data_IF_381354581631
#
_entry.id   IF_381354581631
#
_cell.length_a   1.000
_cell.length_b   1.000
_cell.length_c   1.000
_cell.angle_alpha   90.00
_cell.angle_beta   90.00
_cell.angle_gamma   90.00
#
_symmetry.space_group_name_H-M   'P 1'
#
loop_
_entity.id
_entity.type
_entity.pdbx_description
1 polymer ?
#
# COMPACT_ATOMS: atom_id res chain seq x y z
N UNK A 1 15.70 5.52 -7.77
CA UNK A 1 15.91 3.90 -7.99
C UNK A 1 16.80 3.39 -6.82
N UNK A 2 16.74 2.32 -6.52
CA UNK A 2 17.98 1.50 -5.29
C UNK A 2 19.05 2.13 -5.21
N UNK A 3 19.54 1.90 -6.75
CA UNK A 3 20.97 2.60 -6.59
C UNK A 3 21.42 4.06 -6.04
N UNK A 4 20.09 5.25 -6.44
CA UNK A 4 20.61 6.28 -5.95
C UNK A 4 20.46 6.63 -4.38
N UNK A 5 19.35 5.23 -3.64
CA UNK A 5 18.92 5.44 -2.39
C UNK A 5 20.51 5.19 -1.54
N UNK A 6 21.24 4.05 -2.31
CA UNK A 6 22.37 3.72 -2.19
C UNK A 6 23.46 4.26 -2.05
N UNK A 7 23.88 5.22 -3.45
CA UNK A 7 24.79 6.38 -3.42
C UNK A 7 24.53 7.28 -2.55
N UNK A 8 23.53 7.89 -2.79
CA UNK A 8 23.59 9.21 -1.28
C UNK A 8 23.39 8.95 0.11
N UNK A 9 23.27 7.26 0.57
CA UNK A 9 23.53 6.76 1.75
C UNK A 9 24.80 6.82 1.93
N UNK A 10 25.75 6.43 0.71
CA UNK A 10 27.20 5.86 0.81
C UNK A 10 28.25 7.15 1.38
N UNK A 11 27.59 8.57 -0.24
CA UNK A 11 27.95 9.89 0.19
C UNK A 11 27.49 10.49 -0.40
N UNK A 12 26.44 11.42 1.30
CA UNK A 12 25.91 12.22 1.02
C UNK A 12 25.85 13.56 0.44
N UNK A 13 26.88 14.33 -0.26
CA UNK A 13 27.14 15.07 -1.12
C UNK A 13 26.86 14.60 -2.36
N UNK A 14 26.83 12.91 -2.69
CA UNK A 14 26.77 12.37 -3.93
C UNK A 14 25.08 13.44 -5.15
N UNK A 15 26.41 14.05 -5.77
CA UNK A 15 24.94 15.16 -6.65
C UNK A 15 24.51 14.18 -7.73
N UNK A 16 23.07 13.99 -8.11
CA UNK A 16 22.60 13.21 -8.68
C UNK A 16 22.98 14.28 -10.27
N UNK A 17 24.19 14.13 -10.20
CA UNK A 17 24.75 14.74 -12.08
C UNK A 17 23.42 13.98 -12.95
N UNK A 18 22.88 14.46 -13.55
CA UNK A 18 22.20 14.10 -14.61
C UNK A 18 23.25 13.33 -15.83
N UNK A 19 23.74 12.23 -14.92
CA UNK A 19 24.25 11.10 -16.39
C UNK A 19 23.72 10.95 -17.59
N UNK A 20 23.99 12.02 -18.72
CA UNK A 20 23.12 12.53 -19.92
C UNK A 20 22.47 10.86 -20.52
N UNK A 21 21.44 11.16 -20.32
CA UNK A 21 20.39 9.87 -20.87
C UNK A 21 21.04 9.32 -22.23
N UNK A 22 21.38 7.96 -21.78
CA UNK A 22 21.90 7.41 -23.25
C UNK A 22 21.40 7.60 -24.40
N UNK A 23 21.58 7.69 -25.32
CA UNK A 23 20.71 7.91 -26.20
C UNK A 23 21.24 6.56 -27.41
N UNK A 24 20.21 5.48 -27.32
CA UNK A 24 20.95 4.30 -28.12
C UNK A 24 19.69 4.67 -29.38
N UNK A 25 20.23 5.18 -30.41
CA UNK A 25 19.38 4.86 -31.67
C UNK A 25 18.80 3.31 -32.26
N UNK A 26 17.92 3.10 -32.92
CA UNK A 26 17.37 1.82 -33.27
C UNK A 26 17.54 0.65 -32.48
N UNK A 27 17.78 1.00 -30.62
CA UNK A 27 17.59 0.18 -29.70
C UNK A 27 16.13 -0.51 -29.56
N UNK A 28 15.83 -1.97 -29.96
CA UNK A 28 14.66 -2.40 -29.57
C UNK A 28 14.96 -3.52 -28.60
N UNK A 29 13.98 -3.89 -27.56
CA UNK A 29 14.68 -5.19 -26.32
C UNK A 29 13.27 -5.18 -26.17
N UNK A 30 12.67 -6.56 -26.24
CA UNK A 30 11.15 -7.02 -25.64
C UNK A 30 11.28 -7.06 -23.76
N UNK A 31 12.58 -7.38 -23.83
CA UNK A 31 12.85 -7.13 -21.94
C UNK A 31 12.80 -5.48 -21.13
N UNK A 32 12.70 -4.46 -22.22
CA UNK A 32 13.14 -3.65 -21.85
C UNK A 32 11.99 -2.54 -22.22
N UNK A 33 11.69 -3.04 -23.31
CA UNK A 33 10.29 -2.01 -23.86
C UNK A 33 9.67 -1.93 -23.09
N UNK A 34 8.67 -3.20 -21.88
CA UNK A 34 7.70 -2.63 -21.83
C UNK A 34 7.35 -2.05 -20.16
N UNK A 35 8.94 -2.44 -19.56
CA UNK A 35 9.25 -1.50 -18.02
C UNK A 35 9.42 0.15 -18.36
N UNK A 36 9.95 0.39 -19.61
CA UNK A 36 10.14 1.61 -20.29
C UNK A 36 8.79 2.51 -20.57
N UNK A 37 7.72 1.37 -21.29
CA UNK A 37 6.64 2.14 -22.04
C UNK A 37 5.82 2.53 -19.87
N UNK A 38 6.26 1.63 -19.67
CA UNK A 38 4.86 1.73 -18.67
C UNK A 38 5.54 2.99 -17.43
N UNK A 39 6.42 2.92 -17.54
CA UNK A 39 7.37 4.00 -16.38
C UNK A 39 7.65 5.40 -17.33
N UNK A 40 7.38 5.41 -18.53
CA UNK A 40 7.30 6.67 -19.54
C UNK A 40 5.81 7.32 -19.96
N UNK A 41 4.69 6.37 -20.17
CA UNK A 41 3.41 6.84 -20.59
C UNK A 41 2.90 7.89 -19.02
N UNK A 42 2.62 8.72 -19.66
CA UNK A 42 1.61 9.53 -18.90
C UNK A 42 0.57 8.81 -18.57
N UNK A 43 0.02 9.00 -17.30
CA UNK A 43 -0.92 8.20 -16.29
C UNK A 43 -2.11 9.14 -16.16
N UNK A 44 -1.54 10.51 -17.19
CA UNK A 44 -3.18 11.46 -17.06
C UNK A 44 -4.51 11.08 -18.01
N UNK A 45 -3.99 10.12 -19.31
CA UNK A 45 -4.99 9.65 -19.46
C UNK A 45 -5.89 8.13 -19.15
N UNK A 46 -5.11 8.03 -18.07
CA UNK A 46 -5.71 6.99 -17.13
C UNK A 46 -6.38 7.50 -15.70
N UNK A 47 -5.64 8.96 -15.60
CA UNK A 47 -6.06 9.51 -14.43
C UNK A 47 -7.61 10.46 -14.14
N UNK A 48 -8.25 10.98 -15.65
CA UNK A 48 -8.74 11.45 -15.55
C UNK A 48 -10.48 11.93 -15.00
N UNK A 49 -10.85 10.45 -14.67
CA UNK A 49 -11.84 10.11 -14.41
C UNK A 49 -12.27 9.00 -13.59
N UNK A 50 -12.37 9.71 -12.06
CA UNK A 50 -13.20 9.44 -10.81
C UNK A 50 -14.45 9.04 -11.37
N UNK A 51 -14.66 7.58 -11.33
CA UNK A 51 -16.25 7.36 -11.69
C UNK A 51 -16.93 6.10 -10.81
N UNK A 52 -15.71 5.94 -9.72
CA UNK A 52 -16.75 5.09 -8.44
C UNK A 52 -17.58 5.76 -7.77
N UNK A 53 -18.66 4.90 -7.48
CA UNK A 53 -19.72 5.42 -6.93
C UNK A 53 -19.45 5.98 -5.15
N UNK A 54 -19.66 6.70 -4.36
CA UNK A 54 -19.32 7.16 -3.02
C UNK A 54 -20.69 7.53 -2.71
N UNK A 55 -20.86 6.64 -1.50
CA UNK A 55 -21.77 6.01 -0.71
C UNK A 55 -21.88 6.34 1.09
N UNK A 56 -22.43 7.05 1.55
CA UNK A 56 -22.94 7.23 2.88
C UNK A 56 -23.90 6.37 3.50
N UNK A 57 -23.52 5.98 4.31
CA UNK A 57 -25.11 5.23 5.42
C UNK A 57 -25.55 4.32 4.34
N UNK A 58 -24.68 3.77 3.76
CA UNK A 58 -25.30 2.46 2.50
C UNK A 58 -25.49 0.79 3.56
N UNK A 59 -27.14 1.13 3.65
CA UNK A 59 -27.69 -0.48 4.00
C UNK A 59 -26.73 -2.19 3.52
N UNK A 60 -26.86 -2.44 4.51
CA UNK A 60 -26.86 -4.39 3.88
C UNK A 60 -27.19 -4.67 2.41
N UNK A 61 -28.54 -4.60 2.52
CA UNK A 61 -29.71 -4.83 1.14
C UNK A 61 -29.03 -3.84 -0.12
N UNK A 62 -29.29 -2.70 0.44
CA UNK A 62 -28.28 -1.61 -0.96
C UNK A 62 -27.39 -2.21 -1.40
N UNK A 63 -26.22 -2.57 -0.18
CA UNK A 63 -24.85 -2.69 -0.86
C UNK A 63 -24.89 -4.40 -1.52
N UNK A 64 -25.96 -5.05 -1.18
CA UNK A 64 -25.51 -6.51 -1.76
C UNK A 64 -26.64 -5.86 -3.01
N UNK A 65 -27.36 -5.72 -3.29
CA UNK A 65 -28.50 -5.35 -4.54
C UNK A 65 -28.05 -4.41 -5.46
N UNK A 66 -27.11 -3.56 -5.19
CA UNK A 66 -26.61 -2.73 -6.36
C UNK A 66 -25.28 -3.02 -6.33
N UNK A 67 -24.75 -3.13 -5.75
CA UNK A 67 -23.16 -3.32 -5.87
C UNK A 67 -22.46 -4.59 -5.45
N UNK A 68 -22.91 -5.62 -4.15
CA UNK A 68 -21.91 -6.95 -4.69
C UNK A 68 -22.76 -7.82 -5.72
N UNK A 69 -23.97 -8.34 -5.66
CA UNK A 69 -24.70 -8.69 -6.57
C UNK A 69 -23.92 -8.58 -8.28
N UNK A 70 -24.27 -7.49 -8.49
CA UNK A 70 -24.13 -6.65 -10.24
C UNK A 70 -22.91 -7.22 -10.45
N UNK A 71 -21.45 -7.18 -9.32
CA UNK A 71 -20.19 -7.00 -8.93
C UNK A 71 -19.78 -5.55 -9.48
N UNK A 72 -20.29 -4.62 -9.00
CA UNK A 72 -19.88 -3.28 -9.44
C UNK A 72 -19.07 -2.48 -7.90
N UNK A 73 -17.93 -2.03 -8.30
CA UNK A 73 -17.51 -0.87 -7.16
C UNK A 73 -18.01 0.26 -6.97
N UNK A 74 -17.68 0.23 -5.36
CA UNK A 74 -18.58 1.22 -4.85
C UNK A 74 -17.21 1.79 -3.49
N UNK A 75 -17.10 2.91 -3.21
CA UNK A 75 -16.57 3.61 -2.01
C UNK A 75 -17.53 3.81 -0.65
N UNK A 76 -17.67 3.05 0.16
CA UNK A 76 -18.62 3.39 1.63
C UNK A 76 -17.06 4.29 2.40
N UNK A 77 -18.04 5.67 2.45
CA UNK A 77 -17.20 6.58 3.26
C UNK A 77 -17.23 7.24 4.42
N UNK A 78 -18.11 5.98 5.34
CA UNK A 78 -18.84 6.25 6.52
C UNK A 78 -18.19 5.22 7.71
N UNK A 79 -17.90 3.99 7.45
CA UNK A 79 -17.22 3.41 7.93
C UNK A 79 -15.66 3.16 8.68
N UNK A 80 -14.89 4.02 8.30
CA UNK A 80 -13.98 3.53 8.59
C UNK A 80 -13.27 5.25 9.39
N UNK A 81 -14.19 5.98 9.68
CA UNK A 81 -14.26 7.08 9.97
C UNK A 81 -14.83 6.94 11.80
N UNK A 82 -15.39 5.92 12.23
CA UNK A 82 -15.78 5.14 13.21
C UNK A 82 -15.23 4.47 13.94
N UNK A 83 -13.88 4.14 13.39
CA UNK A 83 -13.03 3.33 13.78
C UNK A 83 -12.11 3.89 14.79
N UNK A 84 -11.59 3.77 16.13
CA UNK A 84 -10.27 4.22 16.95
C UNK A 84 -8.97 4.82 15.95
N UNK A 85 -8.69 3.19 15.11
CA UNK A 85 -7.33 3.77 14.23
C UNK A 85 -7.77 5.26 13.41
N UNK A 86 -8.88 5.57 12.54
CA UNK A 86 -9.00 7.07 12.18
C UNK A 86 -8.41 7.83 12.58
N UNK A 87 -8.24 7.83 13.91
CA UNK A 87 -7.95 8.62 14.87
C UNK A 87 -6.33 8.49 15.74
N UNK A 88 -6.22 7.33 15.65
CA UNK A 88 -5.04 6.87 16.86
C UNK A 88 -3.85 6.87 16.23
N UNK A 89 -3.92 6.41 14.33
CA UNK A 89 -3.24 5.71 13.74
C UNK A 89 -2.28 6.72 13.23
N UNK A 90 -1.49 7.28 13.94
CA UNK A 90 -0.70 7.87 12.93
C UNK A 90 1.30 7.26 12.52
N UNK A 91 1.80 7.67 11.87
CA UNK A 91 3.31 7.07 11.72
C UNK A 91 3.74 7.02 13.26
N UNK A 92 3.83 8.03 13.90
CA UNK A 92 4.45 8.46 15.11
C UNK A 92 3.88 7.28 16.34
N UNK A 93 2.41 7.58 16.46
CA UNK A 93 2.05 6.53 17.72
C UNK A 93 2.29 4.66 17.52
N UNK A 94 2.19 4.47 15.90
CA UNK A 94 2.63 3.03 15.79
C UNK A 94 4.26 2.52 15.73
N UNK A 95 5.08 3.45 15.42
CA UNK A 95 6.59 3.37 15.88
C UNK A 95 6.46 3.51 17.59
N UNK A 96 5.97 4.19 17.77
CA UNK A 96 6.24 4.35 19.37
C UNK A 96 5.62 3.13 20.14
N UNK A 97 4.88 2.33 19.35
CA UNK A 97 4.16 1.34 20.25
C UNK A 97 4.33 -0.35 19.83
N UNK A 98 4.71 -0.22 18.55
CA UNK A 98 5.14 -1.28 17.66
C UNK A 98 6.38 -1.26 16.80
N UNK A 99 7.14 0.13 17.21
CA UNK A 99 8.67 0.38 16.66
C UNK A 99 9.93 -0.99 16.60
N UNK A 100 9.34 -1.80 17.59
CA UNK A 100 10.55 -3.00 17.12
C UNK A 100 10.22 -4.46 17.55
N UNK A 101 8.17 -3.91 17.14
CA UNK A 101 7.45 -5.45 16.70
C UNK A 101 8.69 -5.55 14.69
N UNK A 102 8.48 -6.59 14.55
CA UNK A 102 9.09 -7.10 13.08
C UNK A 102 7.89 -7.31 12.11
N UNK A 103 8.72 -6.50 11.28
CA UNK A 103 7.03 -6.68 9.88
C UNK A 103 7.46 -7.80 8.83
N UNK A 104 6.96 -7.93 8.12
CA UNK A 104 6.89 -8.58 6.27
C UNK A 104 6.52 -7.23 5.78
N UNK A 105 7.38 -6.77 5.11
CA UNK A 105 7.75 -6.27 3.89
C UNK A 105 7.89 -6.91 2.66
N UNK A 106 7.50 -6.72 1.80
CA UNK A 106 7.59 -7.73 0.16
C UNK A 106 8.18 -9.11 0.97
N UNK A 107 9.38 -8.93 0.20
CA UNK A 107 11.09 -9.88 0.48
C UNK A 107 11.65 -10.46 1.70
N UNK A 108 11.39 -9.69 3.09
CA UNK A 108 12.02 -9.20 4.17
C UNK A 108 11.28 -8.95 5.19
N UNK A 109 11.77 -9.25 6.48
CA UNK A 109 11.23 -9.05 7.35
C UNK A 109 12.14 -8.00 8.06
N UNK A 110 11.16 -7.01 8.79
CA UNK A 110 12.01 -5.53 9.24
C UNK A 110 11.37 -5.04 10.44
N UNK A 111 12.23 -4.52 11.18
CA UNK A 111 11.38 -3.71 12.39
C UNK A 111 10.75 -2.62 11.80
N UNK A 112 9.63 -2.03 12.51
CA UNK A 112 8.44 -1.35 12.04
C UNK A 112 9.32 -0.01 12.24
N UNK A 113 10.19 0.38 13.13
CA UNK A 113 10.70 2.38 13.45
C UNK A 113 12.18 1.80 12.37
N UNK A 114 12.27 0.98 11.64
CA UNK A 114 13.48 0.79 10.27
C UNK A 114 12.98 0.81 9.32
N UNK A 115 11.63 0.54 8.91
CA UNK A 115 10.57 0.43 8.12
C UNK A 115 10.05 1.46 7.54
N UNK A 116 10.00 1.98 8.99
CA UNK A 116 9.12 4.00 8.65
C UNK A 116 10.47 4.75 8.58
N UNK A 117 11.90 4.49 8.86
CA UNK A 117 12.88 5.20 8.46
C UNK A 117 13.54 5.54 7.24
N UNK A 118 12.79 4.11 6.58
CA UNK A 118 12.92 4.00 5.71
C UNK A 118 12.14 4.21 4.22
N UNK A 119 11.23 4.23 4.64
CA UNK A 119 9.79 4.88 4.18
C UNK A 119 10.06 6.50 3.96
N UNK A 120 10.38 6.60 4.57
CA UNK A 120 10.49 8.67 4.87
C UNK A 120 11.85 8.98 4.04
N UNK A 121 12.92 8.13 3.65
CA UNK A 121 13.89 8.84 3.26
C UNK A 121 14.39 7.54 1.56
N UNK A 122 13.38 6.91 1.41
CA UNK A 122 13.29 6.18 -0.02
C UNK A 122 13.60 7.20 -0.99
N UNK A 123 14.29 6.89 -2.00
CA UNK A 123 14.29 7.34 -3.31
C UNK A 123 13.66 6.48 -4.61
N UNK A 124 13.91 5.00 -3.88
CA UNK A 124 13.50 3.73 -4.97
C UNK A 124 12.67 4.29 -5.99
N UNK A 125 12.85 3.53 -6.80
CA UNK A 125 12.05 3.42 -8.33
C UNK A 125 10.82 2.36 -8.01
N UNK A 126 11.25 1.20 -7.18
CA UNK A 126 10.09 0.33 -6.55
C UNK A 126 10.06 0.55 -5.37
N UNK A 127 9.79 1.16 -4.52
CA UNK A 127 9.88 1.03 -2.54
C UNK A 127 9.93 -0.26 -2.07
N UNK A 128 10.32 -0.95 -0.98
CA UNK A 128 9.34 -2.11 -0.35
C UNK A 128 8.28 -1.26 0.52
N UNK A 129 6.98 -2.34 -0.09
CA UNK A 129 5.68 -2.08 0.50
C UNK A 129 5.61 -3.25 2.27
N UNK A 130 5.42 -2.70 3.12
CA UNK A 130 4.89 -3.31 3.88
C UNK A 130 3.43 -3.98 4.14
N UNK A 131 3.76 -5.29 3.77
CA UNK A 131 2.32 -6.24 4.22
C UNK A 131 2.35 -7.07 4.59
N UNK A 132 1.87 -7.00 5.73
CA UNK A 132 2.08 -8.21 7.06
C UNK A 132 0.68 -8.34 7.31
N UNK A 133 0.45 -10.16 6.83
CA UNK A 133 -0.92 -10.66 7.25
C UNK A 133 -0.97 -10.97 8.47
N UNK A 134 0.04 -11.35 10.01
CA UNK A 134 0.21 -11.76 10.95
C UNK A 134 0.08 -9.97 12.47
N UNK A 135 -0.11 -9.25 11.58
CA UNK A 135 0.26 -8.17 12.29
C UNK A 135 -0.75 -8.11 13.62
N UNK A 136 -2.03 -8.81 13.09
CA UNK A 136 -3.06 -9.12 14.39
C UNK A 136 -2.47 -9.87 15.85
N UNK A 137 -1.56 -10.91 15.21
CA UNK A 137 -0.88 -11.71 16.16
C UNK A 137 0.13 -10.60 16.92
N UNK A 138 0.91 -10.32 16.13
CA UNK A 138 2.10 -9.93 16.76
C UNK A 138 1.78 -8.32 17.62
N UNK A 139 0.64 -8.06 17.29
CA UNK A 139 0.35 -6.58 17.62
C UNK A 139 -0.58 -6.32 18.98
N UNK A 140 -0.19 -6.22 19.97
CA UNK A 140 -0.61 -6.31 21.23
C UNK A 140 -2.33 -5.02 21.09
N UNK A 141 -2.95 -5.19 20.90
CA UNK A 141 -4.52 -4.39 21.29
C UNK A 141 -4.85 -4.08 19.85
N UNK A 142 -3.66 -4.23 18.71
CA UNK A 142 -3.90 -3.78 17.65
C UNK A 142 -5.20 -3.84 16.83
N UNK A 143 -5.91 -5.19 17.24
CA UNK A 143 -7.53 -5.58 16.17
C UNK A 143 -8.44 -4.64 17.08
N UNK A 144 -8.42 -4.29 18.37
CA UNK A 144 -9.11 -3.40 18.99
C UNK A 144 -9.30 -1.57 18.09
N UNK A 145 -8.57 -1.56 17.69
CA UNK A 145 -8.74 -0.31 17.02
C UNK A 145 -9.44 -0.39 15.38
N UNK A 146 -10.05 -1.76 15.37
CA UNK A 146 -11.17 -1.41 13.77
C UNK A 146 -11.97 -2.71 14.10
N UNK A 147 -12.56 -2.90 13.29
CA UNK A 147 -14.01 -3.60 13.51
C UNK A 147 -14.23 -4.36 11.74
N UNK A 148 -14.53 -5.31 11.43
CA UNK A 148 -15.17 -6.23 9.96
C UNK A 148 -16.50 -5.31 10.17
N UNK A 149 -17.12 -4.78 8.83
CA UNK A 149 -17.92 -4.01 8.69
C UNK A 149 -19.21 -5.04 8.22
N UNK A 150 -20.52 -4.79 8.66
CA UNK A 150 -21.42 -5.16 8.05
C UNK A 150 -21.66 -6.05 6.58
N UNK A 151 -21.26 -5.54 6.34
CA UNK A 151 -21.09 -5.78 4.63
C UNK A 151 -20.24 -7.01 4.44
N UNK A 152 -19.27 -7.13 5.06
CA UNK A 152 -17.77 -8.42 4.79
C UNK A 152 -18.44 -9.35 6.17
N UNK A 153 -18.94 -9.75 7.08
CA UNK A 153 -18.91 -10.20 8.22
C UNK A 153 -18.87 -11.94 7.49
N UNK A 154 -19.78 -12.05 6.45
CA UNK A 154 -19.91 -13.21 6.14
C UNK A 154 -18.29 -13.68 5.30
N UNK A 155 -17.62 -14.69 6.12
CA UNK A 155 -16.33 -14.76 6.18
C UNK A 155 -16.61 -16.61 5.47
N UNK A 156 -16.68 -17.13 4.71
CA UNK A 156 -17.13 -18.76 3.99
C UNK A 156 -15.11 -19.47 4.11
N UNK A 157 -14.50 -18.68 4.29
CA UNK A 157 -12.88 -19.18 4.71
C UNK A 157 -12.92 -19.84 6.02
N UNK A 158 -14.12 -19.30 6.87
CA UNK A 158 -13.68 -20.00 8.55
C UNK A 158 -14.10 -21.14 8.28
N UNK A 159 -14.96 -22.24 7.22
CA UNK A 159 -14.55 -23.07 7.33
C UNK A 159 -13.62 -24.29 6.67
N UNK A 160 -12.79 -24.11 6.53
CA UNK A 160 -11.55 -24.57 5.84
C UNK A 160 -10.66 -24.42 7.55
N UNK A 161 -11.00 -23.48 8.11
CA UNK A 161 -10.21 -23.60 9.61
C UNK A 161 -10.05 -24.34 10.44
N UNK A 162 -10.76 -25.41 10.38
CA UNK A 162 -11.03 -26.70 11.47
C UNK A 162 -9.97 -27.30 11.14
N UNK A 163 -8.64 -27.29 11.51
CA UNK A 163 -7.74 -28.55 12.39
C UNK A 163 -6.39 -27.68 12.99
#
# INVERSE_FOLDING_TARGET
TWRLTFLKRSDPEYDIESKPALRVNNFYSDTLYQPFLYGSMGMEQFAKVENIARCKSLSLDEFINKYAKPNLPVIITDVVTQWPAFRKWSMEYLVEKYGDIVFRAEAIDIKLKNYVRYAMNTMDESPLYLFDKNFGNSCEGILEDFSVPDYFTEDFFNVFCKD
#
